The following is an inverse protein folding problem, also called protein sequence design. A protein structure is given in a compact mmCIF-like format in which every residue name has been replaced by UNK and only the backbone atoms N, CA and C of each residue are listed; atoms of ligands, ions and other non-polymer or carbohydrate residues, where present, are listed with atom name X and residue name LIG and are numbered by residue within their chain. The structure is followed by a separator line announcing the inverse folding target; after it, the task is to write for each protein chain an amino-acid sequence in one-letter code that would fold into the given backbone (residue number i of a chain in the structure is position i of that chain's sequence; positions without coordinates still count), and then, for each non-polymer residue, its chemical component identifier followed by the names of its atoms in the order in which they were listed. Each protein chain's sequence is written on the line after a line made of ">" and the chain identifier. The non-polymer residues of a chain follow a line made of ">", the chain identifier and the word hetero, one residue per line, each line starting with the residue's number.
data_IF_885241400297
#
_entry.id   IF_885241400297
#
_cell.length_a   1.000
_cell.length_b   1.000
_cell.length_c   1.000
_cell.angle_alpha   90.00
_cell.angle_beta   90.00
_cell.angle_gamma   90.00
#
_symmetry.space_group_name_H-M   'P 1'
#
loop_
_entity.id
_entity.type
_entity.pdbx_description
1 polymer ?
#
# COMPACT_ATOMS: atom_id res chain seq x y z
N UNK A 1 19.55 -4.58 -0.03
CA UNK A 1 20.82 -3.65 0.05
C UNK A 1 20.91 -3.13 1.47
N UNK A 2 21.81 -2.89 1.79
CA UNK A 2 22.10 -2.43 3.90
C UNK A 2 21.83 -1.21 3.06
N UNK A 3 21.26 -0.60 4.13
CA UNK A 3 20.37 1.08 4.41
C UNK A 3 21.27 1.90 5.19
N UNK A 4 22.86 1.32 5.69
CA UNK A 4 23.57 1.74 6.45
C UNK A 4 25.01 2.71 5.48
N UNK A 5 24.45 2.36 3.85
CA UNK A 5 25.40 3.41 2.97
C UNK A 5 24.60 4.48 2.57
N UNK A 6 25.13 5.52 2.35
CA UNK A 6 24.69 6.62 1.63
C UNK A 6 23.78 6.18 0.21
N UNK A 7 24.57 5.53 -0.67
CA UNK A 7 24.02 4.94 -1.87
C UNK A 7 22.74 3.80 -1.30
N UNK A 8 22.87 2.84 -0.38
CA UNK A 8 21.76 2.22 -0.40
C UNK A 8 20.92 2.71 0.37
N UNK A 9 20.71 3.59 1.06
CA UNK A 9 19.53 4.80 1.66
C UNK A 9 19.09 5.58 0.49
N UNK A 10 19.59 5.59 -0.65
CA UNK A 10 19.15 6.20 -1.80
C UNK A 10 18.24 5.56 -2.73
N UNK A 11 18.73 4.03 -2.84
CA UNK A 11 18.46 3.17 -3.55
C UNK A 11 16.65 2.84 -2.87
N UNK A 12 16.93 2.82 -1.29
CA UNK A 12 15.73 2.63 -0.65
C UNK A 12 14.76 3.75 -0.87
N UNK A 13 15.12 4.60 -0.57
CA UNK A 13 13.87 5.95 -0.56
C UNK A 13 13.67 6.19 -2.09
N UNK A 14 14.49 6.21 -3.43
CA UNK A 14 14.00 5.52 -4.79
C UNK A 14 12.72 4.68 -4.59
N UNK A 15 13.22 3.38 -4.54
CA UNK A 15 11.88 2.48 -4.37
C UNK A 15 10.43 2.67 -3.19
N UNK A 16 10.97 3.20 -2.35
CA UNK A 16 9.52 3.86 -1.62
C UNK A 16 8.93 5.19 -2.23
N UNK A 17 9.64 5.78 -2.85
CA UNK A 17 8.98 6.94 -4.36
C UNK A 17 8.26 6.43 -5.50
N UNK A 18 8.96 5.30 -5.81
CA UNK A 18 8.35 4.34 -7.10
C UNK A 18 6.91 3.70 -6.18
N UNK A 19 6.68 3.07 -5.49
CA UNK A 19 5.61 2.82 -4.53
C UNK A 19 4.71 3.92 -4.85
N UNK A 20 4.93 5.11 -4.25
CA UNK A 20 4.13 6.13 -3.74
C UNK A 20 4.11 7.01 -5.30
N UNK A 21 4.48 6.57 -5.90
CA UNK A 21 4.28 6.95 -7.59
C UNK A 21 3.29 5.75 -8.03
N UNK A 22 3.60 4.87 -7.74
CA UNK A 22 2.09 3.93 -8.44
C UNK A 22 1.26 3.97 -7.91
N UNK A 23 1.12 4.31 -6.20
CA UNK A 23 0.05 4.42 -5.41
C UNK A 23 -0.94 5.52 -6.17
N UNK A 24 -0.64 6.77 -6.35
CA UNK A 24 -1.29 7.88 -6.87
C UNK A 24 -1.87 7.48 -8.57
N UNK A 25 -0.94 6.64 -9.63
CA UNK A 25 -1.61 6.17 -10.59
C UNK A 25 -2.70 4.96 -10.19
N UNK A 26 -2.60 4.29 -9.18
CA UNK A 26 -3.42 3.37 -8.67
C UNK A 26 -4.64 4.15 -8.34
N UNK A 27 -4.95 4.74 -7.26
CA UNK A 27 -5.81 5.61 -7.18
C UNK A 27 -6.69 6.41 -8.18
N UNK A 28 -5.67 7.34 -9.26
CA UNK A 28 -6.53 7.29 -10.10
C UNK A 28 -6.76 6.72 -11.62
N UNK A 29 -6.50 5.65 -11.31
CA UNK A 29 -6.68 4.16 -12.23
C UNK A 29 -7.99 4.04 -11.57
N UNK A 30 -8.66 3.67 -10.37
CA UNK A 30 -9.71 3.28 -9.73
C UNK A 30 -10.96 4.15 -10.19
N UNK A 31 -10.38 5.64 -9.74
CA UNK A 31 -11.42 6.77 -10.44
C UNK A 31 -12.14 6.69 -11.63
N UNK A 32 -11.22 6.35 -12.86
CA UNK A 32 -11.53 6.09 -14.22
C UNK A 32 -11.82 4.69 -14.86
N UNK A 33 -11.53 4.09 -14.03
CA UNK A 33 -11.82 2.75 -14.31
C UNK A 33 -13.55 2.53 -14.42
N UNK A 34 -13.53 2.39 -13.50
CA UNK A 34 -15.00 1.75 -12.64
C UNK A 34 -16.01 2.72 -12.52
N UNK A 35 -16.70 2.99 -13.13
CA UNK A 35 -18.21 3.57 -13.42
C UNK A 35 -19.05 3.56 -12.55
N UNK A 36 -20.51 3.55 -12.50
CA UNK A 36 -21.41 3.33 -11.45
C UNK A 36 -21.33 3.14 -9.71
N UNK A 37 -19.87 3.56 -9.37
CA UNK A 37 -20.29 3.45 -8.06
C UNK A 37 -20.57 4.80 -7.04
N UNK A 38 -20.63 4.63 -5.91
CA UNK A 38 -21.27 6.41 -5.16
C UNK A 38 -20.11 7.06 -5.14
N UNK A 39 -20.44 8.49 -5.26
CA UNK A 39 -19.84 9.95 -5.49
C UNK A 39 -18.66 9.96 -4.31
N UNK A 40 -19.13 9.31 -3.29
CA UNK A 40 -17.98 9.23 -2.47
C UNK A 40 -16.68 7.81 -2.57
N UNK A 41 -17.04 6.96 -3.53
CA UNK A 41 -15.81 6.54 -4.16
C UNK A 41 -14.62 7.16 -4.35
N UNK A 42 -15.13 8.17 -5.68
CA UNK A 42 -14.53 9.17 -6.39
C UNK A 42 -13.60 10.18 -5.28
N UNK A 43 -14.58 10.41 -4.79
CA UNK A 43 -14.00 11.64 -4.14
C UNK A 43 -12.87 10.85 -2.75
N UNK A 44 -13.26 9.93 -2.14
CA UNK A 44 -12.32 9.33 -1.54
C UNK A 44 -11.00 9.29 -2.51
N UNK A 45 -10.92 8.20 -3.46
CA UNK A 45 -9.43 7.95 -4.10
C UNK A 45 -9.08 8.87 -4.61
N UNK A 46 -9.44 10.19 -5.53
CA UNK A 46 -8.81 11.23 -5.48
C UNK A 46 -8.24 12.19 -4.00
N UNK A 47 -8.83 11.78 -3.17
CA UNK A 47 -8.14 12.32 -1.67
C UNK A 47 -6.74 11.40 -1.42
N UNK A 48 -6.90 9.92 -2.01
CA UNK A 48 -5.61 9.48 -1.77
C UNK A 48 -4.61 9.45 -2.66
N UNK A 49 -5.36 10.04 -3.91
CA UNK A 49 -4.30 10.58 -5.18
C UNK A 49 -3.55 11.51 -4.60
N UNK A 50 -4.25 12.37 -3.76
CA UNK A 50 -3.42 14.02 -3.51
C UNK A 50 -2.59 13.37 -2.32
N UNK A 51 -2.89 12.63 -1.68
CA UNK A 51 -2.13 12.10 -0.30
C UNK A 51 -0.44 11.29 -0.89
N UNK A 52 -0.65 10.62 -1.76
CA UNK A 52 0.32 9.60 -2.45
C UNK A 52 1.09 11.00 -3.33
N UNK A 53 0.94 11.88 -4.06
CA UNK A 53 1.55 12.64 -4.66
C UNK A 53 2.11 13.41 -3.13
N UNK A 54 1.85 14.02 -2.64
CA UNK A 54 2.36 14.29 -1.72
C UNK A 54 3.75 13.42 -0.80
N UNK A 55 3.20 12.52 -0.83
CA UNK A 55 4.63 11.68 -0.29
C UNK A 55 5.65 11.26 -0.98
N UNK A 56 5.54 10.84 -2.76
CA UNK A 56 6.20 11.10 -3.72
C UNK A 56 6.81 12.07 -3.66
N UNK A 57 6.45 13.48 -3.56
CA UNK A 57 7.23 14.39 -3.76
C UNK A 57 8.36 14.94 -2.10
N UNK A 58 7.54 14.20 -1.10
CA UNK A 58 8.68 14.57 -0.11
C UNK A 58 9.73 13.25 -0.46
N UNK A 59 9.52 11.91 -0.34
CA UNK A 59 10.78 11.42 -0.62
C UNK A 59 11.63 11.54 -1.90
N UNK A 60 11.05 11.95 -2.96
CA UNK A 60 11.81 12.35 -3.92
C UNK A 60 12.71 13.21 -3.58
N UNK A 61 12.33 14.44 -3.15
CA UNK A 61 12.68 16.31 -2.43
C UNK A 61 14.02 15.31 -1.35
N UNK A 62 13.90 14.37 -0.70
CA UNK A 62 14.74 13.94 0.17
C UNK A 62 16.02 13.15 -0.55
N UNK A 63 15.55 12.21 -1.17
CA UNK A 63 16.36 11.44 -2.12
C UNK A 63 17.46 12.66 -3.35
N UNK A 64 16.87 13.65 -3.71
CA UNK A 64 17.66 14.83 -4.26
C UNK A 64 18.70 15.72 -3.58
N UNK A 65 18.45 15.67 -2.02
CA UNK A 65 20.05 15.90 -1.25
C UNK A 65 20.49 14.39 -1.15
N UNK A 66 20.76 13.56 -1.45
CA UNK A 66 21.41 12.47 -1.64
C UNK A 66 22.02 12.22 -2.87
N UNK A 67 21.95 13.59 -3.72
CA UNK A 67 22.60 13.71 -5.35
C UNK A 67 21.93 12.33 -6.17
N UNK A 68 20.79 12.08 -6.04
CA UNK A 68 19.50 11.07 -6.69
C UNK A 68 18.43 11.36 -7.10
N UNK A 69 18.12 11.29 -8.13
CA UNK A 69 16.52 11.04 -8.55
C UNK A 69 15.88 10.49 -8.63
N UNK A 70 14.68 10.22 -8.94
CA UNK A 70 13.45 9.26 -9.14
C UNK A 70 13.80 9.12 -10.56
N UNK A 71 13.81 7.84 -10.95
CA UNK A 71 14.16 7.44 -12.44
C UNK A 71 15.84 6.68 -12.37
N UNK A 72 16.95 6.91 -11.34
CA UNK A 72 18.20 6.57 -11.11
C UNK A 72 18.67 5.12 -10.62
N UNK A 73 17.67 4.65 -10.57
CA UNK A 73 17.61 2.98 -9.88
C UNK A 73 16.50 2.28 -10.69
N UNK A 74 16.69 1.10 -10.92
CA UNK A 74 15.69 -0.03 -11.25
C UNK A 74 14.25 0.31 -10.39
N UNK A 75 13.07 0.61 -11.15
CA UNK A 75 11.81 0.14 -10.57
C UNK A 75 11.27 -1.33 -10.56
N UNK A 76 10.17 -1.18 -9.88
CA UNK A 76 9.80 -2.88 -10.46
C UNK A 76 7.71 -2.60 -10.08
N UNK A 77 7.11 -3.80 -10.57
CA UNK A 77 5.91 -3.68 -11.27
C UNK A 77 4.63 -4.30 -10.54
N UNK A 78 5.15 -4.47 -9.40
CA UNK A 78 4.20 -5.84 -8.82
C UNK A 78 3.15 -5.20 -8.51
N UNK A 79 2.59 -3.66 -7.83
CA UNK A 79 1.12 -3.27 -7.79
C UNK A 79 0.15 -3.61 -8.96
N UNK A 80 1.23 -2.75 -9.98
CA UNK A 80 0.73 -2.71 -11.60
C UNK A 80 0.20 -3.68 -12.34
N UNK A 81 0.82 -5.18 -11.81
CA UNK A 81 0.47 -6.11 -12.31
C UNK A 81 -0.65 -6.72 -11.40
N UNK A 82 -1.07 -6.88 -10.11
CA UNK A 82 -1.95 -6.88 -10.10
C UNK A 82 -3.24 -6.29 -10.10
N UNK A 83 -3.02 -4.82 -10.30
CA UNK A 83 -4.22 -3.63 -10.85
C UNK A 83 -4.48 -4.52 -12.14
N UNK A 84 -3.82 -4.80 -13.27
CA UNK A 84 -3.91 -5.36 -14.49
C UNK A 84 -4.54 -6.83 -14.16
N UNK A 85 -4.32 -7.56 -13.43
CA UNK A 85 -5.21 -9.03 -13.05
C UNK A 85 -6.50 -9.02 -12.55
N UNK A 86 -6.70 -7.43 -11.70
CA UNK A 86 -7.74 -7.11 -11.07
C UNK A 86 -8.68 -5.95 -11.70
N UNK A 87 -8.06 -5.48 -13.27
CA UNK A 87 -8.99 -4.47 -13.91
C UNK A 87 -10.64 -4.65 -14.39
N UNK A 88 -10.87 -5.52 -14.22
CA UNK A 88 -12.06 -5.76 -14.85
C UNK A 88 -13.34 -5.72 -13.38
N UNK A 89 -13.04 -6.27 -12.28
CA UNK A 89 -13.53 -5.93 -11.27
C UNK A 89 -13.27 -5.04 -10.22
N UNK A 90 -14.08 -4.17 -9.47
CA UNK A 90 -13.70 -3.51 -8.61
C UNK A 90 -13.76 -3.97 -6.88
N UNK A 91 -14.41 -5.21 -7.05
CA UNK A 91 -13.99 -5.72 -5.79
C UNK A 91 -12.70 -6.82 -5.61
N UNK A 92 -12.42 -7.37 -6.98
CA UNK A 92 -11.05 -7.93 -7.49
C UNK A 92 -10.14 -6.77 -6.58
N UNK A 93 -10.00 -5.97 -7.31
CA UNK A 93 -9.25 -4.62 -7.38
C UNK A 93 -9.20 -3.85 -5.54
N UNK A 94 -10.11 -3.80 -5.54
CA UNK A 94 -10.18 -3.46 -3.59
C UNK A 94 -9.57 -4.50 -2.61
N UNK A 95 -9.76 -5.21 -3.01
CA UNK A 95 -9.56 -6.71 -2.09
C UNK A 95 -7.79 -6.97 -2.18
N UNK A 96 -7.39 -6.66 -3.30
CA UNK A 96 -6.09 -7.10 -3.75
C UNK A 96 -4.47 -5.99 -3.81
N UNK A 97 -5.31 -4.90 -4.05
CA UNK A 97 -4.69 -3.91 -4.19
C UNK A 97 -4.32 -3.23 -3.16
N UNK A 98 -5.22 -2.21 -2.89
CA UNK A 98 -5.04 -1.40 -1.57
C UNK A 98 -5.01 -2.30 0.16
N UNK A 99 -6.02 -3.44 0.15
CA UNK A 99 -5.91 -3.79 1.19
C UNK A 99 -4.66 -5.25 1.45
N UNK A 100 -4.33 -5.86 0.18
CA UNK A 100 -2.91 -6.44 0.20
C UNK A 100 -2.07 -6.46 -0.24
N UNK A 101 -1.95 -5.51 -0.96
CA UNK A 101 -0.58 -4.92 -1.32
C UNK A 101 0.16 -3.74 -0.58
N UNK A 102 -0.45 -2.04 -0.53
CA UNK A 102 -0.30 -1.82 -0.04
C UNK A 102 -0.11 -1.71 1.43
N UNK A 103 -1.12 -2.44 1.83
CA UNK A 103 -1.30 -3.17 3.51
C UNK A 103 -0.10 -3.35 4.06
N UNK A 104 0.82 -4.03 3.14
CA UNK A 104 1.96 -4.26 3.66
C UNK A 104 2.99 -3.31 4.15
N UNK A 105 2.98 -1.91 3.83
CA UNK A 105 3.67 -0.88 4.05
C UNK A 105 3.79 -0.41 5.58
N UNK A 106 2.23 -0.77 6.03
CA UNK A 106 1.94 -0.88 7.59
C UNK A 106 2.82 -1.64 8.22
N UNK A 107 3.13 -3.02 7.37
CA UNK A 107 3.97 -3.54 8.49
C UNK A 107 5.90 -3.80 8.06
N UNK A 108 5.90 -2.72 6.89
CA UNK A 108 7.57 -2.63 6.79
C UNK A 108 7.57 -1.59 6.95
N UNK A 109 7.20 0.16 7.00
CA UNK A 109 7.21 1.13 7.44
C UNK A 109 8.10 1.31 8.99
N UNK A 110 7.87 0.88 10.25
CA UNK A 110 8.80 0.58 10.79
C UNK A 110 9.81 0.32 11.49
N UNK A 111 10.62 -0.92 10.88
CA UNK A 111 12.01 -1.57 10.53
C UNK A 111 12.31 -0.46 9.70
N UNK A 112 11.74 0.02 8.60
CA UNK A 112 12.67 0.74 7.84
C UNK A 112 12.39 2.23 8.26
N UNK A 113 12.03 2.56 8.87
CA UNK A 113 11.93 3.87 9.89
C UNK A 113 13.39 3.66 10.78
N UNK A 114 13.39 2.45 11.52
CA UNK A 114 14.29 2.50 12.87
C UNK A 114 15.70 2.21 12.00
N UNK A 115 15.82 1.76 10.77
CA UNK A 115 16.88 1.37 10.17
C UNK A 115 17.59 2.92 9.31
N UNK A 116 16.44 3.73 8.84
CA UNK A 116 16.91 4.92 8.76
C UNK A 116 17.22 5.49 9.88
N UNK A 117 16.69 5.70 10.97
CA UNK A 117 17.44 6.33 12.34
C UNK A 117 18.66 5.79 12.56
N UNK A 118 18.78 4.64 12.59
CA UNK A 118 20.37 4.08 13.04
C UNK A 118 20.90 4.47 12.15
N UNK A 119 20.79 4.89 10.75
CA UNK A 119 21.78 5.50 10.39
C UNK A 119 22.13 6.91 10.11
N UNK A 120 21.42 7.46 11.02
CA UNK A 120 21.34 8.73 11.00
C UNK A 120 20.57 9.66 10.06
N UNK A 121 19.85 9.27 9.64
CA UNK A 121 18.59 9.65 8.36
C UNK A 121 17.62 9.96 8.97
N UNK A 122 17.08 10.83 9.95
CA UNK A 122 16.28 11.33 10.92
C UNK A 122 15.29 12.09 9.72
N UNK A 123 15.52 12.71 8.72
CA UNK A 123 14.45 13.11 7.63
C UNK A 123 13.85 12.25 7.17
N UNK A 124 14.79 11.16 6.79
CA UNK A 124 13.92 10.27 5.87
C UNK A 124 12.71 9.28 6.82
N UNK A 125 13.48 9.46 8.05
CA UNK A 125 12.34 8.70 9.26
C UNK A 125 11.05 9.19 9.39
N UNK A 126 11.60 10.95 9.56
CA UNK A 126 9.96 11.76 9.51
C UNK A 126 9.22 11.45 8.49
N UNK A 127 9.88 11.66 7.44
CA UNK A 127 8.81 11.31 5.98
C UNK A 127 8.13 9.75 5.98
N UNK A 128 8.86 8.54 6.22
CA UNK A 128 7.93 7.65 7.01
C UNK A 128 6.85 7.79 8.23
N UNK A 129 6.94 8.60 8.91
CA UNK A 129 5.94 8.70 9.92
C UNK A 129 4.87 9.46 9.23
N UNK A 130 4.47 10.47 8.17
CA UNK A 130 4.05 11.05 7.81
C UNK A 130 2.93 10.26 6.80
N UNK A 131 3.99 9.39 5.90
CA UNK A 131 3.34 8.51 5.16
C UNK A 131 2.58 7.19 5.99
N UNK A 132 2.78 6.24 7.61
CA UNK A 132 2.71 5.40 7.87
C UNK A 132 0.77 6.13 8.44
N UNK A 133 1.01 6.90 9.08
CA UNK A 133 -0.11 7.59 9.27
C UNK A 133 -1.44 7.96 8.26
N UNK A 134 -0.84 8.45 7.26
CA UNK A 134 -1.91 8.20 6.40
C UNK A 134 -2.13 7.13 5.47
N UNK A 135 -1.41 6.11 5.60
CA UNK A 135 -1.73 4.79 5.05
C UNK A 135 -2.53 4.08 5.41
N UNK A 136 -2.83 4.23 6.83
CA UNK A 136 -4.15 3.87 8.04
C UNK A 136 -4.77 3.98 6.99
N UNK A 137 -5.03 5.63 6.83
CA UNK A 137 -6.05 5.62 6.10
C UNK A 137 -6.95 5.22 4.49
N UNK A 138 -5.48 5.00 3.84
CA UNK A 138 -5.45 4.69 2.54
C UNK A 138 -6.06 3.39 2.25
N UNK A 139 -5.19 2.34 3.50
CA UNK A 139 -5.79 1.19 3.67
C UNK A 139 -7.55 1.00 4.38
N UNK A 140 -7.65 1.66 4.98
CA UNK A 140 -9.28 1.94 5.27
C UNK A 140 -10.42 2.01 4.56
N UNK A 141 -9.52 2.86 3.71
CA UNK A 141 -10.88 3.32 2.44
C UNK A 141 -10.64 1.82 1.47
N UNK A 142 -9.95 1.42 1.38
CA UNK A 142 -9.72 0.34 0.69
C UNK A 142 -10.33 -0.82 1.19
N UNK A 143 -10.42 -1.05 2.67
CA UNK A 143 -11.33 -1.81 3.28
C UNK A 143 -12.97 -1.55 3.24
N UNK A 144 -12.93 -0.34 3.19
CA UNK A 144 -14.48 0.08 3.62
C UNK A 144 -15.24 -0.65 2.16
N UNK A 145 -14.19 0.11 0.96
CA UNK A 145 -14.77 -0.37 -0.31
C UNK A 145 -15.30 -2.18 -0.78
N UNK A 146 -14.32 -2.67 -0.30
CA UNK A 146 -14.26 -4.03 -0.35
C UNK A 146 -15.22 -4.56 0.49
N UNK A 147 -15.89 -4.10 1.66
CA UNK A 147 -16.98 -4.69 2.12
C UNK A 147 -18.15 -4.32 1.73
N UNK A 148 -17.93 -2.69 1.49
CA UNK A 148 -19.50 -2.13 0.57
C UNK A 148 -20.00 -3.10 -0.55
N UNK A 149 -18.40 -3.64 -1.43
CA UNK A 149 -19.08 -4.15 -2.70
C UNK A 149 -19.18 -5.88 -2.31
N UNK A 150 -18.69 -6.05 -1.21
CA UNK A 150 -19.38 -7.61 -0.85
C UNK A 150 -20.64 -7.78 -0.45
N UNK A 151 -21.36 -6.60 -0.22
CA UNK A 151 -22.54 -6.27 0.74
C UNK A 151 -23.43 -6.12 -0.49
N UNK A 152 -22.65 -5.42 -1.25
CA UNK A 152 -23.92 -4.83 -2.63
C UNK A 152 -23.77 -6.32 -3.39
N UNK A 153 -23.07 -7.60 -3.43
CA UNK A 153 -23.16 -8.40 -4.49
C UNK A 153 -23.99 -9.91 -3.27
N UNK A 154 -24.01 -9.56 -1.69
CA UNK A 154 -24.50 -10.73 -1.05
C UNK A 154 -23.31 -11.49 -0.70
N UNK A 155 -21.85 -11.24 -0.60
CA UNK A 155 -20.46 -12.13 -0.62
C UNK A 155 -20.43 -12.06 1.05
N UNK A 156 -19.99 -13.12 1.22
CA UNK A 156 -18.80 -13.21 2.81
C UNK A 156 -17.64 -12.57 2.80
N UNK A 157 -17.40 -11.47 2.84
CA UNK A 157 -15.78 -11.14 2.75
C UNK A 157 -14.56 -12.01 2.64
N UNK A 158 -15.12 -12.83 4.16
CA UNK A 158 -13.41 -13.58 4.29
C UNK A 158 -13.33 -14.75 2.92
N UNK A 159 -14.67 -15.31 2.80
CA UNK A 159 -14.14 -16.51 1.77
C UNK A 159 -14.14 -16.02 0.73
N UNK A 160 -14.66 -14.40 0.54
CA UNK A 160 -14.44 -14.09 -0.66
C UNK A 160 -13.01 -13.43 -1.48
N UNK A 161 -12.28 -12.89 -0.11
CA UNK A 161 -11.26 -12.81 -0.27
C UNK A 161 -10.32 -13.73 -0.56
N UNK A 162 -10.43 -15.08 0.21
CA UNK A 162 -9.18 -16.15 0.36
C UNK A 162 -9.30 -16.63 -1.37
N UNK A 163 -10.76 -16.77 -2.00
CA UNK A 163 -11.10 -17.18 -3.64
C UNK A 163 -10.75 -16.13 -4.49
N UNK A 164 -10.64 -14.61 -3.89
CA UNK A 164 -9.79 -13.55 -4.91
C UNK A 164 -8.28 -13.62 -5.44
N UNK A 165 -7.75 -14.12 -4.12
CA UNK A 165 -6.22 -14.22 -3.19
C UNK A 165 -5.67 -15.31 -4.28
N UNK A 166 -6.41 -16.48 -4.63
CA UNK A 166 -6.37 -17.84 -5.07
C UNK A 166 -6.61 -17.76 -6.94
N UNK A 167 -7.44 -16.86 -7.07
CA UNK A 167 -7.83 -16.76 -8.03
C UNK A 167 -6.64 -15.98 -8.97
N UNK A 168 -6.35 -14.59 -8.41
CA UNK A 168 -5.74 -13.71 -8.99
C UNK A 168 -3.90 -13.94 -8.60
N UNK A 169 -3.59 -14.96 -7.80
CA UNK A 169 -2.50 -15.74 -7.62
C UNK A 169 -1.79 -14.02 -6.65
N UNK A 170 -2.15 -13.73 -5.85
CA UNK A 170 -1.78 -12.74 -4.81
C UNK A 170 -0.67 -13.46 -3.81
N UNK A 171 0.22 -12.63 -3.91
CA UNK A 171 1.31 -12.99 -2.75
C UNK A 171 1.12 -13.51 -1.44
N UNK A 172 1.44 -14.53 -0.81
CA UNK A 172 1.68 -14.68 0.82
C UNK A 172 2.42 -13.67 1.37
N UNK A 173 2.01 -13.32 2.61
CA UNK A 173 1.94 -12.09 3.07
C UNK A 173 3.24 -12.74 4.35
N UNK A 174 4.07 -12.12 4.25
CA UNK A 174 4.57 -12.61 5.43
C UNK A 174 5.18 -11.71 6.80
N UNK A 175 5.00 -11.90 7.90
CA UNK A 175 5.00 -11.21 9.26
C UNK A 175 6.04 -10.87 9.53
N UNK A 176 6.77 -10.19 10.64
CA UNK A 176 5.78 -9.75 11.76
C UNK A 176 4.72 -8.71 10.93
N UNK A 177 3.45 -8.83 11.73
CA UNK A 177 2.34 -8.11 10.96
C UNK A 177 2.57 -6.87 12.10
N UNK A 178 1.70 -5.51 11.45
CA UNK A 178 1.34 -4.53 12.33
C UNK A 178 -0.23 -4.60 13.12
N UNK A 179 -0.77 -5.47 13.72
CA UNK A 179 -1.53 -5.40 13.81
C UNK A 179 -2.33 -4.47 14.55
N UNK A 180 -1.65 -3.37 15.05
CA UNK A 180 -2.48 -1.91 15.69
C UNK A 180 -2.96 -1.32 14.07
N UNK A 181 -1.50 -1.11 13.69
CA UNK A 181 -2.42 -0.33 12.23
C UNK A 181 -2.98 -1.25 11.25
N UNK A 182 -3.45 -2.35 11.49
CA UNK A 182 -4.00 -3.13 10.49
C UNK A 182 -5.18 -3.15 10.90
N UNK A 183 -5.76 -3.33 12.60
CA UNK A 183 -7.03 -3.01 12.91
C UNK A 183 -7.20 -1.38 12.94
N UNK A 184 -6.58 -0.69 13.00
CA UNK A 184 -6.89 0.72 12.65
C UNK A 184 -7.37 1.19 11.33
N UNK A 185 -6.79 0.56 10.32
CA UNK A 185 -7.26 0.53 8.71
C UNK A 185 -8.44 -0.08 8.51
N UNK A 186 -9.12 -1.00 9.55
CA UNK A 186 -10.58 -1.86 9.59
C UNK A 186 -10.31 -2.87 9.31
N UNK A 187 -9.23 -3.92 9.78
CA UNK A 187 -9.65 -4.94 9.25
C UNK A 187 -10.20 -5.87 10.54
N UNK A 188 -10.53 -6.98 10.79
CA UNK A 188 -12.07 -7.88 11.54
C UNK A 188 -10.84 -8.72 12.25
N UNK A 189 -11.18 -8.66 13.82
CA UNK A 189 -10.10 -9.81 14.68
C UNK A 189 -10.14 -11.44 13.54
N UNK A 190 -11.04 -11.55 13.11
CA UNK A 190 -11.46 -13.20 12.35
C UNK A 190 -10.31 -12.78 11.07
N UNK A 191 -10.27 -11.54 10.20
CA UNK A 191 -9.17 -11.33 8.94
C UNK A 191 -7.95 -11.33 9.79
N UNK A 192 -7.33 -11.00 10.49
CA UNK A 192 -6.43 -10.73 11.49
C UNK A 192 -6.09 -12.29 12.00
N UNK A 193 -6.88 -12.99 12.59
CA UNK A 193 -6.31 -14.48 13.01
C UNK A 193 -6.06 -15.32 12.13
N UNK A 194 -6.76 -15.31 10.63
CA UNK A 194 -6.77 -16.21 9.61
C UNK A 194 -5.01 -15.82 8.84
N UNK A 195 -4.87 -14.22 8.90
CA UNK A 195 -3.73 -13.83 8.27
C UNK A 195 -2.60 -14.15 8.85
N UNK A 196 -2.58 -14.58 10.43
CA UNK A 196 -1.08 -15.09 10.95
C UNK A 196 -1.31 -16.41 10.90
N UNK A 197 -2.52 -17.01 10.54
CA UNK A 197 -2.32 -18.67 10.52
C UNK A 197 -1.61 -19.31 9.20
N UNK A 198 -2.31 -18.46 8.02
CA UNK A 198 -1.51 -18.74 6.71
C UNK A 198 -0.41 -17.71 6.09
N UNK A 199 0.33 -17.17 7.14
CA UNK A 199 1.55 -16.38 7.04
C UNK A 199 2.61 -17.47 7.44
N UNK A 200 3.61 -18.11 6.24
CA UNK A 200 4.85 -18.59 6.78
C UNK A 200 5.87 -18.75 7.62
N UNK A 201 5.99 -19.45 8.38
CA UNK A 201 6.89 -19.44 9.31
C UNK A 201 8.29 -18.90 8.73
#
# INVERSE_FOLDING_TARGET
>A
RSAATAHGRAVLLHALAHIEFNAINLALDVVWRFAGLPEAFYRQWIGVAREEALHFELLRAHLQTLGHDYGDFPAHNGLWEMAEKTRRDPLARMALVPRTLEARGLDASPPMKARLQAAGDHAAAGILDIILRDEIGHVAVGNHWYRHLCAQRGLDPVTTYASLAREHGAPRLRGPFNLPARRAAGFHERELELLQQDAPA
#
